data_IF_216711528763
#
_entry.id   IF_216711528763
#
_cell.length_a   1.000
_cell.length_b   1.000
_cell.length_c   1.000
_cell.angle_alpha   90.00
_cell.angle_beta   90.00
_cell.angle_gamma   90.00
#
_symmetry.space_group_name_H-M   'P 1'
#
loop_
_entity.id
_entity.type
_entity.pdbx_description
1 polymer ?
#
# COMPACT_ATOMS: atom_id res chain seq x y z
N UNK A 1 1.20 -12.87 -9.55
CA UNK A 1 1.52 -12.51 -8.37
C UNK A 1 1.11 -13.54 -7.58
N UNK A 2 0.27 -14.64 -7.67
CA UNK A 2 -0.45 -16.02 -6.83
C UNK A 2 1.42 -16.60 -6.70
N UNK A 3 1.72 -16.92 -7.76
CA UNK A 3 3.11 -18.22 -7.87
C UNK A 3 4.53 -16.79 -6.96
N UNK A 4 4.40 -15.57 -7.41
CA UNK A 4 5.35 -15.10 -7.03
C UNK A 4 5.24 -14.37 -5.62
N UNK A 5 4.26 -14.68 -5.17
CA UNK A 5 4.00 -13.93 -3.54
C UNK A 5 4.10 -15.61 -2.72
N UNK A 6 3.82 -16.71 -3.22
CA UNK A 6 4.26 -18.17 -2.95
C UNK A 6 5.67 -18.29 -2.45
N UNK A 7 6.23 -17.85 -3.55
CA UNK A 7 8.09 -17.58 -3.39
C UNK A 7 8.54 -17.00 -2.74
N UNK A 8 8.19 -16.01 -2.47
CA UNK A 8 8.19 -14.77 -1.39
C UNK A 8 8.12 -15.33 0.50
N UNK A 9 6.89 -15.92 0.05
CA UNK A 9 6.70 -16.78 1.41
C UNK A 9 7.64 -18.05 1.91
N UNK A 10 7.77 -18.81 0.57
CA UNK A 10 8.69 -19.34 0.76
C UNK A 10 10.32 -19.01 0.81
N UNK A 11 10.69 -17.94 0.91
CA UNK A 11 11.77 -17.14 0.90
C UNK A 11 11.74 -16.69 2.76
N UNK A 12 10.47 -16.56 3.08
CA UNK A 12 10.34 -16.01 4.39
C UNK A 12 10.81 -17.15 5.33
N UNK A 13 10.08 -18.04 5.05
CA UNK A 13 10.37 -19.43 5.67
C UNK A 13 11.64 -19.68 5.42
N UNK A 14 12.36 -19.81 4.26
CA UNK A 14 13.46 -20.71 4.50
C UNK A 14 14.68 -19.84 5.38
N UNK A 15 14.67 -18.11 5.25
CA UNK A 15 14.96 -17.24 6.64
C UNK A 15 14.36 -17.99 7.86
N UNK A 16 13.84 -17.86 7.90
CA UNK A 16 13.72 -18.71 9.74
C UNK A 16 12.16 -17.53 10.19
N UNK A 17 11.79 -17.04 9.16
CA UNK A 17 10.60 -16.20 10.05
C UNK A 17 9.19 -17.06 10.13
N UNK A 18 8.94 -16.59 11.39
CA UNK A 18 7.92 -17.33 11.88
C UNK A 18 6.62 -16.01 11.81
N UNK A 19 5.19 -16.35 12.38
CA UNK A 19 3.93 -15.61 12.43
C UNK A 19 4.60 -14.51 13.46
N UNK A 20 4.14 -13.24 13.25
CA UNK A 20 4.47 -12.45 13.92
C UNK A 20 5.82 -11.59 14.10
N UNK A 21 6.74 -12.29 13.18
CA UNK A 21 8.19 -11.88 12.87
C UNK A 21 7.59 -10.42 12.10
N UNK A 22 8.58 -9.81 11.61
CA UNK A 22 8.66 -8.23 10.78
C UNK A 22 9.29 -8.43 9.79
N UNK A 23 8.49 -7.53 8.64
CA UNK A 23 9.77 -7.36 7.50
C UNK A 23 9.65 -5.67 6.74
N UNK A 24 10.45 -4.88 6.45
CA UNK A 24 10.49 -3.70 6.15
C UNK A 24 10.34 -3.52 4.56
N UNK A 25 9.22 -2.50 3.84
CA UNK A 25 9.54 -2.52 2.85
C UNK A 25 9.79 -0.75 2.42
N UNK A 26 10.82 -0.39 1.74
CA UNK A 26 11.33 0.96 1.16
C UNK A 26 11.25 0.86 -0.13
N UNK A 27 9.55 1.18 -1.10
CA UNK A 27 9.55 1.03 -2.81
C UNK A 27 8.70 2.05 -3.00
N UNK A 28 8.36 2.38 -4.00
CA UNK A 28 7.97 2.83 -5.38
C UNK A 28 7.07 2.58 -4.94
N UNK A 29 5.64 3.06 -5.77
CA UNK A 29 4.62 2.08 -6.21
C UNK A 29 4.83 1.43 -7.46
N UNK A 30 4.56 0.50 -7.39
CA UNK A 30 5.25 -0.52 -8.19
C UNK A 30 4.20 -1.77 -7.87
N UNK A 31 3.30 -2.34 -9.54
CA UNK A 31 2.93 -4.01 -8.71
C UNK A 31 3.46 -4.99 -7.89
N UNK A 32 4.58 -4.89 -8.38
CA UNK A 32 5.18 -5.73 -7.41
C UNK A 32 5.23 -5.54 -6.32
N UNK A 33 5.06 -4.59 -5.72
CA UNK A 33 4.92 -4.16 -4.23
C UNK A 33 3.97 -4.73 -3.64
N UNK A 34 2.92 -5.55 -4.45
CA UNK A 34 2.09 -6.49 -3.97
C UNK A 34 2.22 -7.65 -3.44
N UNK A 35 3.55 -8.06 -4.34
CA UNK A 35 4.34 -9.95 -4.35
C UNK A 35 4.78 -10.04 -3.12
N UNK A 36 4.70 -8.82 -2.70
CA UNK A 36 6.21 -8.98 -1.17
C UNK A 36 5.14 -8.45 -0.22
N UNK A 37 3.87 -7.72 -0.10
CA UNK A 37 3.05 -7.85 0.66
C UNK A 37 1.90 -8.74 1.07
N UNK A 38 1.72 -9.94 -0.27
CA UNK A 38 0.95 -10.90 0.19
C UNK A 38 1.92 -11.94 0.11
N UNK A 39 3.27 -11.79 0.16
CA UNK A 39 4.05 -13.31 0.68
C UNK A 39 3.88 -12.71 2.02
N UNK A 40 4.20 -12.10 2.81
CA UNK A 40 4.11 -11.48 4.31
C UNK A 40 2.65 -11.69 4.69
N UNK A 41 1.74 -11.92 4.27
CA UNK A 41 0.05 -11.89 4.89
C UNK A 41 -0.02 -13.06 4.16
N UNK A 42 0.44 -14.07 3.62
CA UNK A 42 0.08 -15.70 3.69
C UNK A 42 1.11 -16.09 4.69
N UNK A 43 2.37 -15.36 4.90
CA UNK A 43 3.25 -16.09 5.97
C UNK A 43 2.89 -15.56 7.56
N UNK A 44 1.80 -14.92 7.76
CA UNK A 44 1.43 -14.20 8.77
C UNK A 44 2.62 -13.47 9.50
N UNK A 45 3.08 -12.15 8.27
CA UNK A 45 4.51 -11.66 8.71
C UNK A 45 3.79 -10.55 8.67
N UNK A 46 4.29 -9.55 10.07
CA UNK A 46 3.31 -7.87 9.78
C UNK A 46 5.00 -7.14 8.73
N UNK A 47 4.13 -6.24 7.94
CA UNK A 47 4.91 -5.43 6.67
C UNK A 47 4.57 -4.46 6.86
N UNK A 48 5.68 -3.52 7.14
CA UNK A 48 5.79 -2.17 7.13
C UNK A 48 5.90 -1.18 5.89
N UNK A 49 5.49 -1.05 5.16
CA UNK A 49 5.47 0.08 4.00
C UNK A 49 6.18 1.54 4.90
N UNK A 50 7.03 1.83 4.29
CA UNK A 50 7.65 2.67 4.53
C UNK A 50 7.88 4.06 3.49
N UNK A 51 8.03 5.23 3.61
CA UNK A 51 7.59 6.29 2.97
C UNK A 51 8.99 6.14 2.04
N UNK A 52 9.05 6.36 0.53
CA UNK A 52 9.91 6.22 -0.67
C UNK A 52 10.26 7.75 -0.24
N UNK A 53 9.82 8.90 0.23
CA UNK A 53 10.14 10.47 0.79
C UNK A 53 10.95 10.35 1.31
N UNK A 54 10.84 9.41 2.30
CA UNK A 54 12.36 9.43 3.61
C UNK A 54 13.70 9.19 3.64
N UNK A 55 14.31 10.62 4.58
CA UNK A 55 15.40 10.41 4.53
C UNK A 55 15.94 9.21 5.35
N UNK A 56 17.82 9.28 5.16
CA UNK A 56 18.47 8.13 6.03
C UNK A 56 18.12 7.91 6.96
N UNK A 57 17.79 8.99 8.20
CA UNK A 57 17.61 8.78 9.84
C UNK A 57 16.22 8.36 9.99
N UNK A 58 14.74 8.56 9.37
CA UNK A 58 14.00 8.11 9.41
C UNK A 58 13.62 6.84 9.00
N UNK A 59 14.42 6.09 7.66
CA UNK A 59 14.27 4.71 7.53
C UNK A 59 14.95 4.02 8.16
N UNK A 60 16.24 4.76 9.19
CA UNK A 60 16.53 3.57 9.94
C UNK A 60 15.67 3.68 11.28
N UNK A 61 15.51 4.67 11.86
CA UNK A 61 14.68 4.72 13.22
C UNK A 61 13.47 3.90 12.39
N UNK A 62 12.66 3.79 11.48
CA UNK A 62 11.60 3.14 10.99
C UNK A 62 12.20 1.42 11.26
N UNK A 63 12.96 1.12 10.30
CA UNK A 63 13.40 -0.21 10.35
C UNK A 63 13.74 -1.20 11.65
N UNK A 64 14.49 -0.30 12.88
CA UNK A 64 14.96 -0.65 13.77
C UNK A 64 13.66 -0.58 14.75
N UNK A 65 12.87 0.41 14.48
CA UNK A 65 11.52 0.39 15.47
C UNK A 65 10.57 -0.87 15.54
N UNK A 66 10.48 -0.91 13.97
CA UNK A 66 9.44 -2.09 13.32
C UNK A 66 10.33 -3.41 14.50
N UNK A 67 11.32 -3.29 14.46
CA UNK A 67 12.04 -5.05 14.39
C UNK A 67 12.13 -5.65 13.15
N UNK A 68 12.57 -5.20 11.98
CA UNK A 68 12.66 -6.14 10.90
C UNK A 68 13.46 -6.89 10.58
N UNK A 69 13.00 -8.25 10.26
CA UNK A 69 14.58 -9.06 10.36
C UNK A 69 14.68 -9.13 8.42
N UNK A 70 13.75 -8.59 7.86
CA UNK A 70 14.47 -8.76 6.15
C UNK A 70 13.63 -7.01 5.88
N UNK A 71 14.54 -6.37 5.26
CA UNK A 71 14.71 -4.85 4.83
C UNK A 71 14.63 -5.19 2.95
N UNK A 72 13.51 -4.61 2.43
CA UNK A 72 13.26 -4.56 1.27
C UNK A 72 13.27 -3.49 0.43
N UNK A 73 14.04 -2.89 -0.59
CA UNK A 73 14.09 -1.87 -0.89
C UNK A 73 14.08 -2.16 -2.79
N UNK A 74 14.07 -1.39 -3.41
CA UNK A 74 14.78 -0.96 -5.06
C UNK A 74 15.83 -0.13 -5.12
N UNK A 75 16.40 -0.54 -6.04
CA UNK A 75 17.94 0.10 -6.64
C UNK A 75 17.68 1.93 -6.63
N UNK A 76 16.45 2.26 -7.12
CA UNK A 76 16.16 3.62 -7.34
C UNK A 76 16.65 4.53 -5.86
N UNK A 77 16.24 3.38 -4.44
CA UNK A 77 16.55 4.15 -3.43
C UNK A 77 17.76 3.85 -2.88
N UNK A 78 19.14 3.57 -3.46
CA UNK A 78 20.56 3.21 -3.03
C UNK A 78 21.37 4.50 -2.46
N UNK A 79 20.67 5.52 -2.60
CA UNK A 79 21.56 6.73 -1.93
C UNK A 79 21.15 6.62 -0.41
N UNK A 80 19.83 6.24 -0.45
CA UNK A 80 19.27 6.49 1.25
C UNK A 80 19.61 5.58 1.41
N UNK A 81 19.63 3.85 1.50
CA UNK A 81 19.70 3.34 2.43
C UNK A 81 21.08 2.07 2.21
N UNK A 82 22.00 2.87 0.99
CA UNK A 82 23.54 2.20 0.95
C UNK A 82 24.57 2.60 2.88
N UNK A 83 24.24 3.80 3.06
CA UNK A 83 24.43 4.16 4.36
C UNK A 83 24.11 3.33 5.90
N UNK A 84 23.24 2.69 5.38
CA UNK A 84 22.51 1.44 6.22
C UNK A 84 23.34 0.31 6.72
N UNK A 85 23.74 0.38 5.53
CA UNK A 85 24.31 -1.43 5.43
C UNK A 85 25.24 -1.21 6.74
N UNK A 86 24.69 -2.38 7.85
CA UNK A 86 25.68 -2.56 8.59
C UNK A 86 24.77 -1.55 9.98
N UNK A 87 23.92 -0.99 10.11
CA UNK A 87 23.36 -0.35 11.22
C UNK A 87 21.71 -0.55 10.90
N UNK A 88 21.48 -1.64 10.86
CA UNK A 88 20.29 -2.33 11.06
C UNK A 88 20.38 -3.83 11.69
N UNK A 89 20.48 -3.59 13.08
CA UNK A 89 21.68 -4.76 14.31
C UNK A 89 20.50 -6.03 13.76
N UNK A 90 18.88 -6.03 14.15
CA UNK A 90 17.93 -6.75 13.71
C UNK A 90 17.81 -7.31 12.03
N UNK A 91 18.04 -6.37 11.57
CA UNK A 91 17.79 -7.11 10.10
C UNK A 91 19.01 -8.14 10.11
N UNK A 92 18.44 -9.11 9.27
CA UNK A 92 19.24 -10.41 9.27
C UNK A 92 19.92 -10.25 7.74
N UNK A 93 18.61 -10.13 6.59
CA UNK A 93 18.95 -10.27 5.38
C UNK A 93 18.36 -8.39 4.55
N UNK A 94 19.15 -8.07 3.46
CA UNK A 94 18.39 -7.11 3.08
C UNK A 94 18.14 -7.60 1.09
N UNK A 95 17.42 -6.94 0.76
CA UNK A 95 16.58 -7.44 -0.44
C UNK A 95 16.58 -5.91 -1.29
N UNK A 96 17.22 -6.25 -2.35
CA UNK A 96 17.39 -4.93 -3.32
C UNK A 96 16.53 -5.24 -4.78
N UNK A 97 15.33 -4.71 -5.45
CA UNK A 97 15.18 -4.98 -6.44
C UNK A 97 15.45 -3.88 -7.64
N UNK A 98 15.62 -4.28 -8.80
CA UNK A 98 16.21 -3.70 -10.33
C UNK A 98 17.34 -3.60 -10.07
N UNK A 99 18.48 -4.66 -9.13
CA UNK A 99 19.82 -4.29 -9.06
C UNK A 99 20.34 -4.89 -7.41
N UNK A 100 21.79 -4.59 -7.57
CA UNK A 100 21.73 -4.67 -6.46
C UNK A 100 23.27 -4.05 -5.91
N UNK A 101 23.25 -3.86 -4.30
CA UNK A 101 24.90 -3.01 -4.05
C UNK A 101 25.58 -3.91 -2.99
N UNK A 102 26.63 -3.46 -2.24
CA UNK A 102 27.15 -4.30 -1.74
C UNK A 102 25.89 -4.39 -0.18
N UNK A 103 26.03 -5.44 0.28
CA UNK A 103 25.14 -5.43 1.84
C UNK A 103 23.50 -6.04 1.01
N UNK A 104 23.62 -5.99 0.22
CA UNK A 104 22.17 -6.10 -0.83
C UNK A 104 21.79 -7.50 -1.42
N UNK A 105 21.32 -8.36 -1.35
CA UNK A 105 21.10 -9.14 -2.17
C UNK A 105 20.10 -8.78 -3.28
N UNK A 106 19.66 -9.53 -4.76
CA UNK A 106 19.16 -9.66 -5.52
C UNK A 106 17.71 -10.14 -5.15
N UNK A 107 16.43 -9.18 -5.13
CA UNK A 107 14.77 -9.72 -4.06
C UNK A 107 14.98 -10.81 -5.64
N UNK A 108 14.71 -10.27 -7.15
CA UNK A 108 14.24 -11.79 -7.96
C UNK A 108 15.09 -12.59 -7.69
N UNK A 109 16.07 -12.84 -8.17
CA UNK A 109 16.94 -14.07 -7.73
C UNK A 109 16.77 -14.80 -6.32
N UNK A 110 16.32 -14.53 -5.36
CA UNK A 110 16.05 -14.87 -4.09
C UNK A 110 14.73 -15.54 -4.42
N UNK A 111 14.11 -14.99 -4.66
CA UNK A 111 12.33 -15.57 -4.91
C UNK A 111 12.31 -16.46 -5.94
N UNK A 112 13.16 -16.37 -7.43
CA UNK A 112 13.18 -17.32 -8.32
C UNK A 112 13.89 -18.78 -7.70
N UNK A 113 14.43 -19.00 -7.45
CA UNK A 113 15.03 -19.89 -6.37
C UNK A 113 14.17 -20.72 -5.43
N UNK A 114 12.99 -19.93 -5.68
CA UNK A 114 11.93 -20.51 -4.26
C UNK A 114 10.60 -21.55 -4.77
N UNK A 115 9.60 -22.13 -4.39
CA UNK A 115 9.16 -23.02 -4.97
C UNK A 115 7.98 -21.65 -4.86
N UNK A 116 6.93 -22.10 -5.87
CA UNK A 116 5.85 -21.31 -6.48
C UNK A 116 4.82 -22.17 -5.51
N UNK A 117 4.86 -22.71 -4.80
CA UNK A 117 3.74 -23.47 -4.24
C UNK A 117 3.44 -22.81 -2.70
N UNK A 118 2.45 -22.92 -2.23
CA UNK A 118 2.38 -22.63 -1.01
C UNK A 118 3.11 -23.12 -0.20
N UNK A 119 3.39 -22.48 1.50
CA UNK A 119 3.37 -22.47 2.21
C UNK A 119 2.50 -23.56 3.10
N UNK A 120 3.17 -24.60 3.99
CA UNK A 120 2.31 -25.77 4.69
C UNK A 120 1.49 -25.16 6.18
N UNK A 121 1.89 -23.56 6.41
CA UNK A 121 1.39 -22.89 7.30
C UNK A 121 0.95 -21.70 7.39
N UNK A 122 0.03 -21.67 6.06
CA UNK A 122 -0.65 -20.44 6.09
C UNK A 122 -1.02 -19.90 7.07
N UNK A 123 -1.11 -18.27 7.01
CA UNK A 123 -1.53 -17.70 7.97
C UNK A 123 -2.12 -16.28 8.34
N UNK A 124 -2.68 -15.42 8.37
CA UNK A 124 -3.33 -14.14 8.13
C UNK A 124 -2.03 -13.25 8.09
N UNK A 125 -1.08 -12.76 7.64
CA UNK A 125 -0.20 -11.57 8.40
C UNK A 125 -1.12 -9.96 8.48
N UNK A 126 -0.54 -8.89 8.47
CA UNK A 126 -0.87 -7.71 8.42
C UNK A 126 0.01 -6.33 8.35
N UNK A 127 -0.44 -5.46 7.59
CA UNK A 127 0.55 -4.38 7.65
C UNK A 127 0.70 -3.68 9.23
N UNK A 128 1.64 -3.30 9.44
CA UNK A 128 2.11 -2.11 10.86
C UNK A 128 2.50 -0.96 9.80
N UNK A 129 1.89 -0.37 10.43
CA UNK A 129 2.17 1.20 9.36
C UNK A 129 2.22 2.28 10.47
N UNK A 130 3.18 3.06 9.73
CA UNK A 130 3.61 4.50 10.93
C UNK A 130 2.76 6.06 10.52
N UNK A 131 2.38 6.48 11.62
CA UNK A 131 1.91 7.64 11.41
C UNK A 131 2.89 8.70 11.56
N UNK A 132 3.06 9.63 10.04
CA UNK A 132 3.67 11.04 10.51
C UNK A 132 4.18 12.09 11.68
N UNK A 133 3.88 11.48 12.91
CA UNK A 133 3.88 11.88 14.12
C UNK A 133 3.85 13.50 14.14
N UNK A 134 3.05 14.03 15.23
CA UNK A 134 2.97 15.08 15.38
C UNK A 134 3.46 15.85 16.09
N UNK A 135 4.47 15.35 16.58
CA UNK A 135 4.59 15.86 18.11
C UNK A 135 6.50 14.94 18.32
N UNK A 136 7.22 14.42 17.03
CA UNK A 136 8.14 13.49 17.15
C UNK A 136 8.61 12.47 16.15
N UNK A 137 8.82 11.38 16.78
CA UNK A 137 9.13 10.37 15.97
C UNK A 137 7.99 9.67 15.44
N UNK A 138 7.63 8.94 13.98
CA UNK A 138 6.43 8.35 13.73
C UNK A 138 6.27 7.40 14.99
N UNK A 139 5.04 7.04 14.99
CA UNK A 139 4.72 6.06 15.84
C UNK A 139 4.25 4.80 14.91
N UNK A 140 4.78 3.52 15.48
CA UNK A 140 3.76 2.64 14.90
C UNK A 140 2.64 1.27 15.32
N UNK A 141 2.09 1.71 14.21
CA UNK A 141 0.42 1.33 14.83
C UNK A 141 0.05 -0.40 14.31
N UNK A 142 0.75 -1.76 15.54
CA UNK A 142 0.33 -2.81 15.42
C UNK A 142 -0.95 -3.45 15.94
N UNK A 143 -1.55 -4.22 15.23
CA UNK A 143 -3.52 -4.40 15.11
C UNK A 143 -2.07 -6.05 15.86
N UNK A 144 -3.35 -6.66 16.50
CA UNK A 144 -3.19 -7.82 16.80
C UNK A 144 -3.10 -9.16 15.21
N UNK A 145 -2.54 -10.10 15.29
CA UNK A 145 -2.85 -10.96 13.52
C UNK A 145 -3.83 -11.47 13.94
N UNK A 146 -5.00 -11.96 13.13
CA UNK A 146 -6.11 -12.56 13.28
C UNK A 146 -5.91 -13.63 13.55
N UNK A 147 -6.45 -14.79 14.11
CA UNK A 147 -6.42 -16.02 14.80
C UNK A 147 -6.82 -16.55 13.28
N UNK A 148 -7.85 -16.88 12.51
CA UNK A 148 -8.41 -17.14 11.45
C UNK A 148 -7.34 -17.66 10.43
N UNK A 149 -7.65 -18.74 9.77
CA UNK A 149 -6.35 -19.29 8.63
C UNK A 149 -6.32 -18.36 7.35
N UNK A 150 -5.63 -18.49 6.61
CA UNK A 150 -5.19 -17.83 5.39
C UNK A 150 -6.57 -18.02 4.43
N UNK A 151 -6.53 -16.91 4.69
CA UNK A 151 -8.24 -16.87 3.50
C UNK A 151 -9.49 -17.03 3.96
N UNK A 152 -9.37 -17.18 5.14
CA UNK A 152 -10.75 -17.62 6.06
C UNK A 152 -11.57 -16.26 6.90
N UNK A 153 -10.20 -14.75 6.81
CA UNK A 153 -10.86 -14.18 7.21
C UNK A 153 -11.71 -13.28 5.77
N UNK A 154 -12.96 -13.68 6.60
CA UNK A 154 -13.95 -12.92 5.55
C UNK A 154 -14.39 -11.18 6.36
N UNK A 155 -13.47 -10.55 6.85
CA UNK A 155 -13.32 -9.40 6.68
C UNK A 155 -14.45 -8.24 5.98
N UNK A 156 -15.21 -7.56 6.30
CA UNK A 156 -16.13 -6.86 5.88
C UNK A 156 -15.18 -6.07 4.68
N UNK A 157 -16.06 -6.82 3.58
CA UNK A 157 -15.27 -5.65 2.14
C UNK A 157 -16.29 -4.51 2.02
N UNK A 158 -15.53 -3.76 2.58
CA UNK A 158 -15.78 -2.10 2.82
C UNK A 158 -16.31 -1.34 1.24
N UNK A 159 -15.34 -2.29 0.10
CA UNK A 159 -15.52 -1.52 -1.06
C UNK A 159 -16.52 -1.61 -1.58
N UNK A 160 -16.76 -3.13 -1.51
CA UNK A 160 -18.13 -3.63 -1.57
C UNK A 160 -19.43 -3.38 -1.31
N UNK A 161 -19.47 -3.57 0.27
CA UNK A 161 -20.16 -2.76 1.31
C UNK A 161 -20.82 -1.51 1.28
N UNK A 162 -19.91 -0.67 0.87
CA UNK A 162 -19.72 0.79 1.20
C UNK A 162 -19.93 1.92 0.24
N UNK A 163 -19.17 0.91 -1.21
CA UNK A 163 -19.11 1.84 -2.11
C UNK A 163 -19.84 0.89 -3.75
N UNK A 164 -19.87 -0.18 -3.51
CA UNK A 164 -21.20 -0.81 -4.72
C UNK A 164 -20.07 -1.81 -5.96
N UNK A 165 -18.61 -1.72 -4.83
CA UNK A 165 -17.95 -2.41 -5.75
C UNK A 165 -18.25 -3.99 -5.92
N UNK A 166 -18.27 -4.78 -7.28
CA UNK A 166 -18.38 -5.58 -8.00
C UNK A 166 -17.19 -6.65 -8.89
N UNK A 167 -17.47 -7.67 -9.31
CA UNK A 167 -16.38 -8.72 -10.13
C UNK A 167 -16.34 -7.81 -11.50
N UNK A 168 -17.13 -6.76 -11.80
CA UNK A 168 -16.86 -6.06 -12.74
C UNK A 168 -16.12 -4.94 -12.33
N UNK A 169 -15.55 -4.48 -11.43
CA UNK A 169 -15.51 -3.52 -10.80
C UNK A 169 -13.38 -3.27 -11.41
N UNK A 170 -13.41 -1.92 -11.58
CA UNK A 170 -11.92 -2.08 -11.83
C UNK A 170 -11.17 -0.70 -10.94
N UNK A 171 -10.11 -0.95 -10.09
CA UNK A 171 -9.91 0.14 -9.24
C UNK A 171 -8.63 1.00 -9.50
N UNK A 172 -8.75 2.10 -9.55
CA UNK A 172 -7.11 2.91 -10.08
C UNK A 172 -7.01 3.68 -8.50
N UNK A 173 -5.44 3.35 -8.08
CA UNK A 173 -4.50 3.43 -7.01
C UNK A 173 -3.80 4.93 -7.58
N UNK A 174 -4.32 6.29 -7.66
CA UNK A 174 -3.50 7.34 -7.62
C UNK A 174 -2.14 7.41 -6.74
N UNK A 175 -2.74 7.20 -5.19
CA UNK A 175 -1.46 7.88 -4.59
C UNK A 175 -0.65 6.84 -3.79
N UNK A 176 0.35 6.96 -3.01
CA UNK A 176 1.28 5.96 -2.55
C UNK A 176 1.30 5.04 -1.99
N UNK A 177 1.50 3.82 -1.92
CA UNK A 177 1.23 2.47 -1.42
C UNK A 177 1.61 2.60 0.20
N UNK A 178 2.61 3.37 0.48
CA UNK A 178 3.12 3.20 2.02
C UNK A 178 1.91 4.05 3.17
N UNK A 179 1.11 4.48 2.53
CA UNK A 179 -0.11 5.13 2.97
C UNK A 179 -1.39 4.20 3.49
N UNK A 180 -1.80 4.24 4.83
CA UNK A 180 -2.79 2.92 4.91
C UNK A 180 -3.57 3.39 4.05
N UNK A 181 -4.52 3.93 3.62
CA UNK A 181 -5.88 3.75 3.39
C UNK A 181 -5.56 3.04 1.57
N UNK A 182 -4.30 3.85 0.73
CA UNK A 182 -4.00 3.17 -0.81
C UNK A 182 -3.67 1.70 -0.41
N UNK A 183 -3.10 1.58 0.51
CA UNK A 183 -2.86 0.04 0.46
C UNK A 183 -3.21 -1.12 0.90
N UNK A 184 -4.93 -0.83 2.14
CA UNK A 184 -5.49 -1.33 2.89
C UNK A 184 -6.88 -1.57 1.33
N UNK A 185 -7.14 -0.29 0.65
CA UNK A 185 -8.40 -0.55 -0.84
C UNK A 185 -7.53 -1.32 -1.89
N UNK A 186 -6.36 -0.92 -2.12
CA UNK A 186 -5.52 -1.70 -3.08
C UNK A 186 -5.34 -3.50 -2.43
N UNK A 187 -5.00 -3.91 -1.36
CA UNK A 187 -5.20 -5.28 -0.80
C UNK A 187 -6.24 -5.67 -0.99
N UNK A 188 -7.15 -5.30 -0.45
CA UNK A 188 -8.85 -5.72 -0.12
C UNK A 188 -9.59 -5.95 -1.88
N UNK A 189 -8.83 -5.14 -2.89
CA UNK A 189 -9.60 -5.27 -4.33
C UNK A 189 -8.65 -6.33 -4.98
N UNK A 190 -7.46 -6.81 -4.15
CA UNK A 190 -6.68 -7.85 -4.89
C UNK A 190 -7.62 -9.27 -4.35
N UNK A 191 -7.43 -9.36 -2.78
CA UNK A 191 -8.18 -10.12 -2.28
C UNK A 191 -9.15 -10.59 -3.10
N UNK A 192 -10.37 -9.72 -3.33
CA UNK A 192 -11.83 -10.05 -3.56
C UNK A 192 -11.65 -9.73 -5.02
N UNK A 193 -10.86 -10.33 -6.06
CA UNK A 193 -10.74 -10.30 -7.40
C UNK A 193 -10.61 -9.03 -8.15
N UNK A 194 -11.07 -7.83 -7.71
CA UNK A 194 -10.97 -6.92 -8.16
C UNK A 194 -9.50 -6.20 -9.00
N UNK A 195 -9.66 -6.15 -10.11
CA UNK A 195 -8.29 -4.95 -10.98
C UNK A 195 -7.61 -4.04 -10.43
N UNK A 196 -6.49 -3.79 -10.33
CA UNK A 196 -6.15 -2.84 -9.74
C UNK A 196 -5.14 -1.80 -10.86
N UNK A 197 -5.26 -1.02 -11.15
CA UNK A 197 -4.68 0.01 -12.04
C UNK A 197 -3.70 0.84 -10.96
N UNK A 198 -2.27 0.76 -10.75
CA UNK A 198 -1.36 1.34 -10.35
C UNK A 198 -0.67 2.36 -10.88
N UNK A 199 -0.60 3.65 -10.41
CA UNK A 199 0.18 4.79 -10.91
C UNK A 199 1.62 4.73 -10.16
N UNK A 200 2.45 5.22 -11.22
CA UNK A 200 3.83 5.19 -10.07
C UNK A 200 3.56 6.35 -9.40
N UNK A 201 3.55 7.52 -9.77
CA UNK A 201 2.98 8.53 -9.36
C UNK A 201 2.14 9.19 -9.63
N UNK A 202 1.14 10.28 -9.14
CA UNK A 202 0.18 11.26 -9.73
C UNK A 202 0.32 11.96 -10.18
N UNK A 203 -0.09 11.61 -11.48
CA UNK A 203 -0.28 12.97 -12.55
C UNK A 203 -1.40 13.13 -13.11
N UNK A 204 -2.18 14.21 -13.05
CA UNK A 204 -3.57 14.73 -13.08
C UNK A 204 -3.82 14.05 -14.59
N UNK A 205 -3.62 14.64 -15.47
CA UNK A 205 -3.97 14.07 -16.71
C UNK A 205 -3.58 12.56 -17.33
N UNK A 206 -2.57 11.90 -17.11
CA UNK A 206 -2.59 10.70 -16.61
C UNK A 206 -3.35 10.30 -15.97
N UNK A 207 -4.04 10.32 -15.24
CA UNK A 207 -5.13 10.04 -14.22
C UNK A 207 -6.26 9.38 -15.27
N UNK A 208 -6.80 10.81 -15.38
CA UNK A 208 -8.05 10.58 -16.65
C UNK A 208 -7.76 10.03 -17.65
N UNK A 209 -6.34 9.81 -18.39
CA UNK A 209 -5.95 8.73 -19.09
C UNK A 209 -6.08 7.70 -18.93
N UNK A 210 -5.82 6.99 -17.47
CA UNK A 210 -5.84 5.96 -17.09
C UNK A 210 -7.49 5.46 -16.76
N UNK A 211 -8.47 6.22 -16.22
CA UNK A 211 -9.86 6.26 -16.03
C UNK A 211 -10.44 5.69 -17.16
N UNK A 212 -10.24 6.05 -18.45
CA UNK A 212 -10.72 6.26 -19.71
C UNK A 212 -9.99 4.63 -20.35
N UNK A 213 -8.80 4.77 -20.35
CA UNK A 213 -8.25 3.68 -20.99
C UNK A 213 -8.21 2.28 -20.42
N UNK A 214 -8.67 2.32 -19.18
CA UNK A 214 -8.80 1.14 -18.29
C UNK A 214 -10.68 1.00 -17.74
N UNK A 215 -11.43 2.31 -17.97
CA UNK A 215 -12.66 2.00 -17.86
C UNK A 215 -12.82 1.48 -16.42
N UNK A 216 -12.24 2.91 -15.83
CA UNK A 216 -12.13 2.60 -14.14
C UNK A 216 -13.13 3.09 -13.39
N UNK A 217 -14.06 2.04 -12.92
CA UNK A 217 -15.42 2.15 -12.09
C UNK A 217 -14.80 3.00 -10.40
N UNK A 218 -13.79 2.44 -9.84
CA UNK A 218 -13.38 2.65 -8.37
C UNK A 218 -12.25 3.71 -7.91
N UNK A 219 -12.04 4.38 -7.36
CA UNK A 219 -10.39 5.12 -7.19
C UNK A 219 -10.54 5.81 -5.83
N UNK A 220 -9.41 6.59 -5.36
CA UNK A 220 -9.44 6.71 -4.26
C UNK A 220 -8.21 7.60 -4.32
N UNK A 221 -8.73 8.93 -3.60
CA UNK A 221 -8.02 10.37 -4.36
C UNK A 221 -7.63 11.19 -2.73
N UNK A 222 -6.77 12.44 -3.25
CA UNK A 222 -7.12 13.04 -1.96
C UNK A 222 -7.43 14.33 -2.12
N UNK A 223 -8.00 16.18 -1.71
CA UNK A 223 -8.01 16.78 -2.01
C UNK A 223 -7.38 17.50 -2.96
N UNK A 224 -6.00 17.30 -2.94
CA UNK A 224 -5.15 17.90 -3.38
C UNK A 224 -4.76 17.55 -4.89
N UNK A 225 -5.50 16.32 -4.96
CA UNK A 225 -5.08 15.96 -6.58
C UNK A 225 -6.44 16.25 -7.22
N UNK A 226 -7.60 16.49 -6.57
CA UNK A 226 -8.75 16.86 -6.83
C UNK A 226 -8.38 18.46 -7.67
N UNK A 227 -7.71 19.44 -6.70
CA UNK A 227 -7.70 20.37 -7.05
C UNK A 227 -6.53 20.46 -8.27
N UNK A 228 -5.46 19.99 -8.31
CA UNK A 228 -4.23 19.77 -9.74
C UNK A 228 -5.63 19.04 -11.02
N UNK A 229 -6.41 18.46 -10.94
CA UNK A 229 -6.57 18.23 -12.00
C UNK A 229 -8.23 19.24 -12.45
N UNK A 230 -8.12 20.12 -12.08
CA UNK A 230 -9.23 20.97 -12.01
C UNK A 230 -8.34 22.15 -12.58
N UNK A 231 -7.10 22.30 -12.48
CA UNK A 231 -6.48 22.99 -12.55
C UNK A 231 -6.02 22.69 -14.08
N UNK A 232 -6.09 21.43 -15.08
CA UNK A 232 -5.96 20.88 -16.02
C UNK A 232 -7.07 22.23 -17.24
N UNK A 233 -6.27 22.68 -18.00
CA UNK A 233 -7.17 23.24 -19.34
C UNK A 233 -8.66 22.65 -19.47
N UNK A 234 -9.37 23.39 -19.19
CA UNK A 234 -10.80 22.85 -19.76
C UNK A 234 -10.83 21.70 -21.37
N UNK A 235 -9.75 22.04 -22.21
CA UNK A 235 -9.92 21.33 -22.94
C UNK A 235 -9.16 19.97 -23.05
N UNK A 236 -8.62 20.08 -22.25
CA UNK A 236 -7.61 18.62 -21.92
C UNK A 236 -8.50 17.81 -21.10
N UNK A 237 -9.10 18.53 -19.56
CA UNK A 237 -9.98 17.52 -18.88
C UNK A 237 -11.41 17.47 -19.81
N UNK A 238 -12.06 17.59 -20.86
CA UNK A 238 -12.92 17.27 -21.91
C UNK A 238 -12.45 16.18 -22.87
N UNK A 239 -11.41 16.54 -23.38
CA UNK A 239 -10.75 15.42 -23.80
C UNK A 239 -10.96 13.97 -23.70
N UNK A 240 -11.09 13.49 -22.39
CA UNK A 240 -10.84 12.08 -21.95
C UNK A 240 -12.31 11.74 -20.94
N UNK A 241 -12.98 10.53 -21.59
CA UNK A 241 -14.11 9.62 -20.79
C UNK A 241 -13.98 9.27 -19.25
N UNK A 242 -14.56 10.10 -18.66
CA UNK A 242 -14.91 9.58 -17.17
C UNK A 242 -15.87 8.77 -17.36
N UNK A 243 -17.06 8.96 -17.96
CA UNK A 243 -18.86 8.20 -17.63
C UNK A 243 -18.48 6.93 -17.10
N UNK A 244 -16.91 5.60 -17.31
CA UNK A 244 -17.22 4.88 -16.35
C UNK A 244 -17.30 4.37 -14.94
N UNK A 245 -16.73 6.08 -14.16
CA UNK A 245 -16.85 6.04 -12.69
C UNK A 245 -18.22 5.96 -12.37
N UNK A 246 -17.68 5.24 -11.25
CA UNK A 246 -19.15 4.76 -9.82
C UNK A 246 -19.19 5.49 -8.85
N UNK A 247 -17.59 5.51 -8.36
CA UNK A 247 -17.23 5.76 -7.10
C UNK A 247 -16.01 6.75 -7.27
N UNK A 248 -15.80 7.65 -6.41
CA UNK A 248 -14.40 8.22 -6.52
C UNK A 248 -14.22 9.26 -4.80
N UNK A 249 -13.47 8.01 -4.58
CA UNK A 249 -13.41 8.21 -2.74
C UNK A 249 -12.29 9.17 -2.49
N UNK A 250 -12.60 10.27 -1.29
CA UNK A 250 -11.81 10.66 -1.15
C UNK A 250 -11.55 10.91 0.22
N UNK A 251 -10.48 11.13 0.91
CA UNK A 251 -9.93 11.20 2.37
C UNK A 251 -8.49 12.06 2.61
N UNK A 252 -8.27 11.92 3.80
CA UNK A 252 -6.65 12.34 4.52
C UNK A 252 -6.68 14.00 5.17
N UNK A 253 -8.30 14.53 4.23
CA UNK A 253 -8.02 16.32 4.77
C UNK A 253 -9.35 16.57 4.27
N UNK A 254 -10.10 17.83 5.12
CA UNK A 254 -11.35 18.31 4.44
C UNK A 254 -10.97 18.61 2.94
N UNK A 255 -11.89 18.31 2.27
CA UNK A 255 -12.11 19.02 0.81
C UNK A 255 -13.12 20.03 1.00
N UNK A 256 -12.34 21.49 0.32
CA UNK A 256 -13.10 22.91 0.36
C UNK A 256 -14.31 22.52 -0.71
N UNK A 257 -15.16 23.11 0.16
CA UNK A 257 -16.52 22.50 -0.63
C UNK A 257 -16.83 23.31 -2.43
N UNK A 258 -16.26 24.58 -2.63
CA UNK A 258 -15.97 24.91 -4.35
C UNK A 258 -15.06 23.68 -4.97
N UNK A 259 -14.25 22.96 -4.18
CA UNK A 259 -13.52 21.42 -5.06
C UNK A 259 -14.28 20.76 -5.17
N UNK A 260 -14.90 20.30 -4.50
CA UNK A 260 -15.89 19.07 -4.29
C UNK A 260 -17.38 19.71 -5.21
N UNK A 261 -17.71 20.60 -5.19
CA UNK A 261 -19.02 20.80 -6.29
C UNK A 261 -18.27 20.89 -7.76
N UNK A 262 -17.29 21.90 -7.90
CA UNK A 262 -16.88 21.33 -9.21
C UNK A 262 -16.39 19.83 -9.62
N UNK A 263 -16.00 19.21 -8.91
CA UNK A 263 -15.89 17.88 -9.33
C UNK A 263 -16.69 17.05 -9.09
N UNK A 264 -17.84 17.24 -8.92
CA UNK A 264 -19.20 17.19 -8.65
C UNK A 264 -20.01 17.26 -10.48
N UNK A 265 -19.81 18.37 -10.40
CA UNK A 265 -20.39 18.79 -11.80
C UNK A 265 -19.61 18.38 -12.71
N UNK A 266 -18.39 17.55 -12.82
CA UNK A 266 -17.64 17.19 -13.43
C UNK A 266 -17.50 15.59 -13.67
N UNK A 267 -17.70 15.20 -12.40
CA UNK A 267 -17.66 13.60 -12.80
C UNK A 267 -19.14 12.82 -12.45
N UNK A 268 -20.03 14.05 -12.34
CA UNK A 268 -21.22 13.45 -11.41
C UNK A 268 -21.46 13.14 -9.70
N UNK A 269 -22.82 12.84 -9.81
CA UNK A 269 -22.72 12.13 -8.07
C UNK A 269 -21.77 11.06 -7.40
N UNK A 270 -20.60 11.25 -7.72
CA UNK A 270 -19.72 9.56 -8.02
C UNK A 270 -18.66 9.70 -6.38
N UNK A 271 -18.67 11.62 -6.27
CA UNK A 271 -17.50 11.62 -5.02
C UNK A 271 -18.33 11.35 -3.80
N UNK A 272 -17.50 10.44 -2.84
CA UNK A 272 -17.49 10.21 -1.57
C UNK A 272 -16.69 10.27 -0.88
N UNK A 273 -16.84 10.57 0.56
CA UNK A 273 -15.82 10.86 1.47
C UNK A 273 -16.00 10.23 2.89
N UNK A 274 -14.72 9.99 3.61
CA UNK A 274 -15.13 9.26 4.29
C UNK A 274 -13.48 9.54 5.70
N UNK A 275 -14.54 9.81 6.95
CA UNK A 275 -13.11 10.14 7.37
C UNK A 275 -12.65 8.89 8.59
N UNK A 276 -11.23 8.40 8.42
CA UNK A 276 -10.59 7.26 9.52
C UNK A 276 -9.09 8.14 10.13
N UNK A 277 -8.84 7.77 10.97
CA UNK A 277 -7.59 7.92 11.73
C UNK A 277 -7.27 6.35 12.28
N UNK A 278 -5.58 6.35 11.96
CA UNK A 278 -4.73 4.85 11.75
C UNK A 278 -4.49 4.66 13.25
N UNK A 279 -4.52 5.98 14.35
CA UNK A 279 -4.61 5.34 15.60
C UNK A 279 -5.63 5.12 16.09
N UNK A 280 -6.67 5.44 15.99
CA UNK A 280 -8.24 4.94 16.11
C UNK A 280 -8.63 3.69 16.06
N UNK A 281 -8.67 3.30 14.65
CA UNK A 281 -9.15 1.62 14.50
C UNK A 281 -7.95 0.69 14.95
N UNK A 282 -7.17 0.90 16.20
CA UNK A 282 -6.27 0.28 16.10
C UNK A 282 -6.72 0.23 18.21
N UNK A 283 -7.12 0.59 18.71
CA UNK A 283 -7.44 0.63 20.15
C UNK A 283 -9.14 1.77 20.61
N UNK A 284 -9.98 1.58 19.59
CA UNK A 284 -10.74 2.39 20.47
C UNK A 284 -11.36 2.53 21.84
N UNK A 285 -11.55 1.68 22.69
CA UNK A 285 -11.32 0.98 23.91
C UNK A 285 -10.37 1.53 24.94
N UNK A 286 -8.99 1.90 24.80
CA UNK A 286 -7.94 2.65 25.93
C UNK A 286 -7.97 3.57 25.82
N UNK A 287 -8.45 4.42 24.65
CA UNK A 287 -7.77 6.13 24.97
C UNK A 287 -9.31 6.91 24.61
N UNK A 288 -10.19 6.57 25.78
CA UNK A 288 -10.84 7.77 26.36
C UNK A 288 -10.39 8.86 27.18
N UNK A 289 -8.95 8.68 27.84
CA UNK A 289 -7.93 9.40 28.60
C UNK A 289 -7.42 10.71 27.84
N UNK A 290 -8.21 11.57 27.40
CA UNK A 290 -7.25 12.75 26.77
C UNK A 290 -8.12 14.00 27.03
#
# INVERSE_FOLDING_TARGET
LEATANQGAQLFRSLGLQRGDHIAILLENHPRFFQICWAAQRAGIYYTAISWRLQQAEVDYIVNNCEARVFITSHARKEVVEPLVGKMPIVEQCYMRDGTIDGFSSWEDAIAAMSDQPIADQCEGAAMLYSSGTTGYPKGVKRPLPEQAYGEDEGVDLLKVLYGASADSIYLSPAPLYHAAPLAFTMNCIRTGVPVVVMGHFEAEFALECIERYKITHSQWVPTMFVRMLKLPEVVRLKYDVSSLQCAIHAAAPCPIPIKEQMIDWWGPVIYEYYACLLYTSDAADDLRC
#
